data_IF_491339289090
#
_entry.id   IF_491339289090
#
_cell.length_a   1.000
_cell.length_b   1.000
_cell.length_c   1.000
_cell.angle_alpha   90.00
_cell.angle_beta   90.00
_cell.angle_gamma   90.00
#
_symmetry.space_group_name_H-M   'P 1'
#
loop_
_entity.id
_entity.type
_entity.pdbx_description
1 polymer ?
#
# COMPACT_ATOMS: atom_id res chain seq x y z
N UNK A 1 2.61 1.73 19.72
CA UNK A 1 3.94 1.44 19.40
C UNK A 1 4.48 2.71 18.69
N UNK A 2 5.75 2.95 18.56
CA UNK A 2 6.67 4.45 17.81
C UNK A 2 7.11 3.31 16.65
N UNK A 3 7.10 4.88 15.45
CA UNK A 3 7.34 4.82 14.32
C UNK A 3 8.84 5.51 14.64
N UNK A 4 8.93 6.21 15.69
CA UNK A 4 10.30 7.27 15.59
C UNK A 4 11.11 6.78 14.74
N UNK A 5 11.93 7.88 13.90
CA UNK A 5 12.81 7.41 13.00
C UNK A 5 12.62 6.27 12.01
N UNK A 6 11.31 6.07 11.55
CA UNK A 6 10.84 5.43 10.71
C UNK A 6 10.55 5.97 9.50
N UNK A 7 11.06 5.39 8.36
CA UNK A 7 10.71 6.53 6.99
C UNK A 7 9.71 5.78 6.36
N UNK A 8 8.03 6.27 5.73
CA UNK A 8 7.34 4.81 5.21
C UNK A 8 6.84 5.68 4.29
N UNK A 9 7.48 5.01 3.16
CA UNK A 9 6.79 5.52 1.38
C UNK A 9 5.30 5.38 1.68
N UNK A 10 4.52 6.47 0.97
CA UNK A 10 3.28 6.08 0.35
C UNK A 10 3.06 6.73 -1.11
N UNK A 11 2.71 5.39 -1.70
CA UNK A 11 2.59 5.21 -3.14
C UNK A 11 1.18 5.58 -3.39
N UNK A 12 0.85 7.23 -4.16
CA UNK A 12 -0.42 7.67 -5.02
C UNK A 12 -0.27 7.36 -6.37
N UNK A 13 -1.32 7.31 -7.34
CA UNK A 13 -1.69 7.87 -8.34
C UNK A 13 -1.50 9.05 -8.42
N UNK A 14 -1.74 9.85 -9.40
CA UNK A 14 -1.87 11.30 -10.00
C UNK A 14 -3.07 11.57 -9.98
N UNK A 15 -4.48 10.40 -10.20
CA UNK A 15 -5.55 10.55 -10.17
C UNK A 15 -6.21 9.17 -9.49
N UNK A 16 -7.47 9.64 -8.92
CA UNK A 16 -7.87 8.35 -8.61
C UNK A 16 -7.64 7.82 -7.40
N UNK A 17 -6.97 8.07 -6.56
CA UNK A 17 -6.42 7.30 -5.12
C UNK A 17 -7.48 7.75 -4.24
N UNK A 18 -8.16 7.05 -3.39
CA UNK A 18 -9.14 6.90 -2.55
C UNK A 18 -8.48 7.81 -1.32
N UNK A 19 -9.21 8.82 -1.28
CA UNK A 19 -8.64 10.03 -0.14
C UNK A 19 -8.25 9.67 0.96
N UNK A 20 -9.40 8.91 1.99
CA UNK A 20 -9.59 8.24 3.25
C UNK A 20 -8.29 7.20 3.44
N UNK A 21 -8.29 6.09 2.46
CA UNK A 21 -6.68 5.47 2.31
C UNK A 21 -5.70 5.91 2.32
N UNK A 22 -5.59 7.17 1.60
CA UNK A 22 -4.48 7.93 2.02
C UNK A 22 -4.34 8.64 2.97
N UNK A 23 -5.07 9.37 3.41
CA UNK A 23 -4.85 10.30 4.15
C UNK A 23 -5.04 9.76 5.90
N UNK A 24 -5.81 8.88 6.18
CA UNK A 24 -5.83 8.37 7.56
C UNK A 24 -4.04 7.28 7.53
N UNK A 25 -4.02 6.41 6.83
CA UNK A 25 -2.75 6.04 7.33
C UNK A 25 -1.24 6.87 7.18
N UNK A 26 -1.64 7.83 6.39
CA UNK A 26 -0.41 8.70 6.36
C UNK A 26 -0.62 9.67 7.76
N UNK A 27 -1.38 9.88 8.30
CA UNK A 27 -1.54 10.72 9.74
C UNK A 27 -1.40 9.29 11.09
N UNK A 28 -1.70 8.35 10.62
CA UNK A 28 -1.51 7.34 11.86
C UNK A 28 -0.17 7.06 11.64
N UNK A 29 1.00 6.97 10.81
CA UNK A 29 2.22 7.11 10.71
C UNK A 29 3.12 8.28 11.30
N UNK A 30 2.66 9.63 10.68
CA UNK A 30 2.94 10.63 11.66
C UNK A 30 2.47 10.53 13.09
N UNK A 31 1.49 10.61 13.37
CA UNK A 31 1.19 10.91 15.16
C UNK A 31 1.87 9.51 16.04
N UNK A 32 2.36 8.47 15.20
CA UNK A 32 3.55 7.24 15.58
C UNK A 32 5.47 8.26 15.68
N UNK A 33 5.38 9.03 15.12
CA UNK A 33 6.19 9.42 14.99
C UNK A 33 7.47 9.31 13.91
N UNK A 34 6.52 8.58 12.75
CA UNK A 34 7.33 8.03 11.33
C UNK A 34 7.14 9.75 10.40
N UNK A 35 8.42 9.28 9.31
CA UNK A 35 8.17 10.26 8.61
C UNK A 35 7.43 9.66 6.86
N UNK A 36 6.52 10.09 6.30
CA UNK A 36 5.76 9.85 5.19
C UNK A 36 6.46 10.67 4.08
N UNK A 37 6.98 9.51 2.85
CA UNK A 37 7.05 10.23 1.66
C UNK A 37 6.37 9.95 0.79
N UNK A 38 5.46 10.89 0.17
CA UNK A 38 4.57 10.47 -0.48
C UNK A 38 5.14 10.40 -2.14
N UNK A 39 5.12 9.33 -2.51
CA UNK A 39 5.55 8.77 -4.13
C UNK A 39 4.31 8.85 -5.36
N UNK A 40 4.67 9.21 -6.32
CA UNK A 40 3.66 8.84 -7.51
C UNK A 40 4.55 8.79 -8.86
N UNK A 41 4.10 8.88 -9.96
CA UNK A 41 4.39 8.72 -11.23
C UNK A 41 5.41 9.98 -11.57
N UNK A 42 5.00 11.35 -11.38
CA UNK A 42 5.47 12.68 -11.41
C UNK A 42 5.42 13.10 -10.07
N UNK A 43 6.02 14.63 -10.04
CA UNK A 43 6.20 15.29 -8.93
C UNK A 43 5.08 16.14 -9.32
N UNK A 44 4.41 16.55 -8.38
CA UNK A 44 3.49 17.63 -8.55
C UNK A 44 2.50 17.89 -7.50
N UNK A 45 0.96 17.75 -8.18
CA UNK A 45 -0.02 17.38 -7.56
C UNK A 45 -0.98 16.16 -7.69
N UNK A 46 -1.40 15.48 -7.19
CA UNK A 46 -2.53 13.70 -7.15
C UNK A 46 -3.63 14.88 -6.70
N UNK A 47 -4.64 14.34 -7.29
CA UNK A 47 -6.41 14.50 -7.50
C UNK A 47 -6.19 13.43 -6.48
N UNK A 48 -7.21 13.46 -5.42
CA UNK A 48 -7.71 12.00 -4.83
C UNK A 48 -8.92 12.32 -5.55
N UNK A 49 -10.23 10.89 -4.85
CA UNK A 49 -11.51 10.91 -5.06
C UNK A 49 -11.79 10.38 -3.87
N UNK A 50 -13.40 10.56 -3.69
CA UNK A 50 -14.18 10.02 -2.79
C UNK A 50 -15.19 8.66 -3.37
N UNK A 51 -15.46 7.56 -2.63
CA UNK A 51 -16.34 6.70 -3.65
C UNK A 51 -16.11 6.44 -4.87
N UNK A 52 -14.68 6.48 -5.17
CA UNK A 52 -14.04 5.90 -6.52
C UNK A 52 -14.64 7.36 -7.82
N UNK A 53 -15.33 8.36 -7.23
CA UNK A 53 -16.17 9.45 -8.49
C UNK A 53 -15.84 10.23 -7.88
N UNK A 54 -16.44 10.63 -6.55
CA UNK A 54 -16.22 11.92 -6.14
C UNK A 54 -14.89 12.96 -6.45
N UNK A 55 -14.68 14.00 -6.84
CA UNK A 55 -13.58 14.53 -6.47
C UNK A 55 -13.22 15.01 -4.90
N UNK A 56 -12.29 14.67 -4.47
CA UNK A 56 -11.17 14.70 -3.41
C UNK A 56 -10.52 16.04 -2.70
N UNK A 57 -9.55 15.88 -2.34
CA UNK A 57 -8.64 17.14 -2.26
C UNK A 57 -7.18 16.57 -3.42
N UNK A 58 -6.67 17.85 -2.80
CA UNK A 58 -5.06 17.32 -3.76
C UNK A 58 -4.58 17.55 -2.78
N UNK A 59 -3.14 16.74 -3.07
CA UNK A 59 -2.09 16.81 -1.99
C UNK A 59 -0.65 16.49 -3.27
N UNK A 60 0.39 17.38 -2.79
CA UNK A 60 1.72 17.38 -3.19
C UNK A 60 2.55 15.97 -3.34
N UNK A 61 3.09 15.81 -4.50
CA UNK A 61 4.01 14.64 -4.52
C UNK A 61 5.24 15.20 -4.11
N UNK A 62 5.99 14.39 -3.13
CA UNK A 62 7.21 14.89 -2.53
C UNK A 62 8.19 14.46 -3.42
N UNK A 63 8.04 13.13 -4.19
CA UNK A 63 8.96 12.57 -4.84
C UNK A 63 8.21 11.60 -6.05
N UNK A 64 9.03 12.01 -7.68
CA UNK A 64 9.09 10.59 -8.52
C UNK A 64 9.22 9.25 -8.39
N UNK A 65 8.69 8.19 -8.66
CA UNK A 65 8.90 6.90 -8.65
C UNK A 65 10.23 6.51 -9.44
N UNK A 66 10.64 7.22 -9.87
CA UNK A 66 11.89 7.04 -10.84
C UNK A 66 13.29 7.74 -9.70
N UNK A 67 12.53 8.44 -9.21
CA UNK A 67 13.58 9.25 -8.48
C UNK A 67 13.98 8.73 -6.79
N UNK A 68 13.54 7.44 -6.35
CA UNK A 68 13.67 7.09 -5.38
C UNK A 68 13.68 5.73 -5.36
N UNK A 69 14.70 4.75 -4.31
CA UNK A 69 14.66 3.67 -3.86
C UNK A 69 13.66 2.79 -2.55
N UNK A 70 13.68 1.79 -2.96
CA UNK A 70 13.21 1.15 -1.71
C UNK A 70 13.95 1.02 -0.28
N UNK A 71 15.34 0.77 -0.31
CA UNK A 71 16.07 1.15 0.09
C UNK A 71 16.04 2.50 0.95
N UNK A 72 15.97 3.03 0.59
CA UNK A 72 15.70 4.44 1.31
C UNK A 72 14.08 4.48 2.45
N UNK A 73 13.21 3.56 2.56
CA UNK A 73 12.44 3.43 3.46
C UNK A 73 11.99 2.14 3.84
N UNK A 74 11.27 2.03 5.22
CA UNK A 74 11.47 0.91 6.23
C UNK A 74 10.04 0.27 6.32
N UNK A 75 8.94 0.94 5.32
CA UNK A 75 7.36 0.27 4.96
C UNK A 75 6.99 1.01 3.80
N UNK A 76 6.42 0.48 3.15
CA UNK A 76 5.38 0.96 2.49
C UNK A 76 3.58 0.99 2.57
N UNK A 77 3.24 2.16 2.00
CA UNK A 77 1.35 2.08 1.94
C UNK A 77 1.04 2.25 0.31
N UNK A 78 0.11 1.35 0.36
CA UNK A 78 -0.22 1.29 -1.35
C UNK A 78 -2.21 1.77 -1.01
N UNK A 79 -2.58 2.99 -0.92
CA UNK A 79 -3.87 3.13 -1.20
C UNK A 79 -4.64 2.71 -1.98
N UNK A 80 -5.47 2.11 -2.20
CA UNK A 80 -7.12 1.78 -3.24
C UNK A 80 -7.27 2.92 -4.16
N UNK A 81 -8.44 2.73 -4.16
CA UNK A 81 -9.45 3.90 -5.17
C UNK A 81 -9.39 3.17 -6.80
N UNK A 82 -10.37 2.24 -7.48
CA UNK A 82 -10.16 1.50 -8.22
C UNK A 82 -9.28 2.19 -9.67
N UNK A 83 -9.21 3.48 -10.42
CA UNK A 83 -8.95 3.58 -11.08
C UNK A 83 -7.12 3.92 -10.64
N UNK A 84 -7.00 4.87 -9.42
CA UNK A 84 -5.71 5.21 -9.02
C UNK A 84 -4.62 3.28 -8.76
N UNK A 85 -5.47 2.69 -8.46
CA UNK A 85 -4.92 1.20 -8.29
C UNK A 85 -4.43 0.66 -9.84
N UNK A 86 -5.31 0.58 -10.58
CA UNK A 86 -4.83 0.51 -11.85
C UNK A 86 -3.81 1.24 -12.69
N UNK A 87 -3.92 2.51 -12.32
CA UNK A 87 -2.71 3.84 -12.66
C UNK A 87 -1.50 2.96 -12.65
N UNK A 88 -1.35 2.65 -11.04
CA UNK A 88 0.00 2.51 -10.39
C UNK A 88 0.16 0.55 -11.18
N UNK A 89 -0.11 -0.06 -11.15
CA UNK A 89 0.22 -1.05 -11.72
C UNK A 89 0.80 -1.32 -13.17
N UNK A 90 -0.08 -0.34 -13.78
CA UNK A 90 0.44 -0.05 -14.98
C UNK A 90 1.87 0.24 -15.51
N UNK A 91 2.82 0.75 -14.26
CA UNK A 91 3.70 1.26 -14.54
C UNK A 91 5.26 0.48 -14.39
N UNK A 92 5.90 0.02 -14.74
CA UNK A 92 6.88 -0.99 -14.40
C UNK A 92 7.71 -0.49 -13.54
N UNK A 93 8.10 0.92 -13.04
CA UNK A 93 9.09 1.33 -12.02
C UNK A 93 8.18 1.22 -10.52
N UNK A 94 7.09 1.35 -10.76
CA UNK A 94 6.18 1.27 -9.65
C UNK A 94 6.13 -0.52 -8.98
N UNK A 95 5.47 -1.21 -10.52
CA UNK A 95 6.00 -2.81 -9.88
C UNK A 95 6.93 -3.30 -9.46
N UNK A 96 8.02 -2.98 -10.19
CA UNK A 96 9.78 -3.36 -9.21
C UNK A 96 9.82 -2.58 -7.99
N UNK A 97 9.38 -1.11 -7.81
CA UNK A 97 9.58 -0.35 -6.32
C UNK A 97 9.01 -1.53 -5.66
N UNK A 98 7.58 -1.92 -5.72
CA UNK A 98 6.71 -2.81 -5.03
C UNK A 98 7.65 -4.49 -4.38
N UNK A 99 8.13 -5.00 -5.73
CA UNK A 99 9.21 -5.94 -5.66
C UNK A 99 9.99 -5.93 -4.87
N UNK A 100 10.91 -4.45 -4.52
CA UNK A 100 12.23 -4.58 -3.76
C UNK A 100 11.35 -4.47 -2.46
N UNK A 101 10.58 -3.89 -2.24
CA UNK A 101 10.20 -3.93 -0.56
C UNK A 101 10.01 -5.55 -0.04
N UNK A 102 9.64 -6.44 -0.96
CA UNK A 102 8.87 -7.56 -0.57
C UNK A 102 10.43 -8.55 -0.66
N UNK A 103 11.21 -8.47 -1.93
CA UNK A 103 12.83 -8.82 -1.77
C UNK A 103 13.63 -8.51 -0.31
N UNK A 104 13.22 -7.12 -0.03
CA UNK A 104 14.22 -6.54 1.19
C UNK A 104 13.47 -7.04 2.55
N UNK A 105 12.64 -7.94 2.72
CA UNK A 105 11.69 -8.23 3.62
C UNK A 105 11.11 -7.03 4.40
N UNK A 106 10.62 -6.15 3.51
CA UNK A 106 10.43 -5.16 4.49
C UNK A 106 8.50 -4.86 4.63
N UNK A 107 8.14 -4.33 5.45
CA UNK A 107 6.66 -4.61 5.59
C UNK A 107 5.75 -3.59 4.87
N UNK A 108 4.78 -4.21 3.78
CA UNK A 108 3.71 -3.50 3.24
C UNK A 108 2.27 -3.43 3.69
N UNK A 109 1.93 -2.49 3.54
CA UNK A 109 0.44 -2.07 3.68
C UNK A 109 -0.57 -1.54 2.55
N UNK A 110 -1.76 -2.60 2.48
CA UNK A 110 -2.17 -2.16 0.95
C UNK A 110 -4.22 -2.30 1.22
N UNK A 111 -5.14 -1.23 0.45
CA UNK A 111 -6.41 -1.91 1.12
C UNK A 111 -6.75 -1.58 -0.26
N UNK A 112 -7.95 -1.58 -0.62
CA UNK A 112 -9.10 -1.94 -1.36
C UNK A 112 -8.72 -2.64 -2.78
N UNK A 113 -8.77 -2.10 -3.33
CA UNK A 113 -7.97 -2.26 -5.20
C UNK A 113 -6.27 -2.17 -5.14
N UNK A 114 -5.87 -2.03 -3.89
CA UNK A 114 -4.32 -1.78 -4.52
C UNK A 114 -3.49 -3.39 -4.17
N UNK A 115 -4.40 -4.82 -4.36
CA UNK A 115 -4.05 -5.63 -4.34
C UNK A 115 -3.95 -6.02 -5.57
N UNK A 116 -4.25 -5.44 -6.65
CA UNK A 116 -3.81 -5.46 -8.03
C UNK A 116 -2.18 -4.94 -8.46
N UNK A 117 -1.86 -4.31 -7.33
CA UNK A 117 -0.46 -3.83 -8.15
C UNK A 117 0.36 -5.00 -7.37
N UNK A 118 0.17 -5.70 -6.00
CA UNK A 118 0.89 -6.38 -5.66
C UNK A 118 0.50 -7.80 -6.73
N UNK A 119 -0.67 -7.85 -7.55
CA UNK A 119 -0.93 -9.06 -8.07
C UNK A 119 0.11 -9.27 -9.75
N UNK A 120 0.51 -7.63 -9.96
CA UNK A 120 1.45 -7.35 -10.47
C UNK A 120 2.48 -7.41 -10.40
N UNK A 121 3.00 -7.41 -9.36
CA UNK A 121 4.35 -7.81 -8.70
C UNK A 121 4.63 -9.03 -8.40
N UNK A 122 3.59 -10.07 -8.80
CA UNK A 122 3.24 -11.90 -8.26
C UNK A 122 3.81 -11.58 -6.83
N UNK A 123 3.35 -10.97 -5.84
CA UNK A 123 3.51 -10.73 -4.43
C UNK A 123 2.43 -11.54 -3.77
N UNK A 124 1.68 -11.89 -4.23
CA UNK A 124 0.57 -12.87 -3.92
C UNK A 124 0.10 -14.19 -3.72
N UNK A 125 1.30 -14.73 -4.26
CA UNK A 125 1.13 -16.38 -4.64
C UNK A 125 1.55 -17.00 -3.59
N UNK A 126 0.28 -18.06 -2.92
CA UNK A 126 0.69 -18.39 -1.54
C UNK A 126 0.63 -18.20 0.09
N UNK A 127 0.02 -16.85 -0.35
CA UNK A 127 -0.24 -15.66 0.98
C UNK A 127 -1.40 -15.49 0.64
N UNK A 128 -1.98 -15.26 2.42
CA UNK A 128 -3.45 -14.99 2.68
C UNK A 128 -3.87 -13.71 2.99
N UNK A 129 -4.76 -12.94 2.11
CA UNK A 129 -4.66 -11.39 2.45
C UNK A 129 -6.08 -11.41 1.99
N UNK A 130 -6.85 -9.74 2.27
CA UNK A 130 -8.13 -9.44 1.72
C UNK A 130 -7.90 -8.26 1.00
N UNK A 131 -8.92 -8.11 0.15
CA UNK A 131 -8.95 -6.57 -0.52
C UNK A 131 -10.44 -6.47 -0.85
N UNK A 132 -11.04 -5.24 -1.38
CA UNK A 132 -11.77 -5.01 -2.27
C UNK A 132 -12.70 -6.54 -2.48
N UNK A 133 -14.26 -6.69 -2.37
CA UNK A 133 -14.19 -8.01 -3.09
C UNK A 133 -14.54 -8.31 -4.23
N UNK A 134 -14.64 -7.15 -5.32
CA UNK A 134 -14.66 -7.66 -6.41
C UNK A 134 -13.32 -8.69 -7.11
N UNK A 135 -11.94 -8.34 -6.55
CA UNK A 135 -11.21 -8.75 -6.31
C UNK A 135 -10.60 -10.02 -5.95
N UNK A 136 -12.02 -10.47 -5.20
CA UNK A 136 -11.44 -11.86 -5.03
C UNK A 136 -10.99 -12.88 -5.68
N UNK A 137 -11.36 -12.65 -6.75
CA UNK A 137 -11.22 -13.90 -8.44
C UNK A 137 -9.92 -13.28 -8.87
N UNK A 138 -9.49 -12.83 -8.99
CA UNK A 138 -7.88 -11.91 -9.31
C UNK A 138 -7.21 -12.81 -8.10
N UNK A 139 -7.30 -12.28 -7.17
CA UNK A 139 -6.02 -12.60 -5.86
C UNK A 139 -5.79 -14.39 -6.10
N UNK A 140 -7.27 -15.55 -6.16
CA UNK A 140 -7.23 -15.94 -6.17
C UNK A 140 -6.61 -16.69 -7.37
N UNK A 141 -6.72 -16.35 -8.75
CA UNK A 141 -5.83 -16.51 -10.12
C UNK A 141 -4.81 -16.02 -9.71
N UNK A 142 -4.02 -15.68 -9.26
CA UNK A 142 -2.61 -15.27 -9.14
C UNK A 142 -1.83 -15.72 -7.56
N UNK A 143 -3.04 -16.81 -7.44
CA UNK A 143 -2.17 -18.15 -6.12
C UNK A 143 -2.40 -17.82 -4.87
N UNK A 144 -2.84 -16.25 -4.82
CA UNK A 144 -3.32 -16.10 -3.56
C UNK A 144 -4.22 -16.85 -2.57
N UNK A 145 -4.64 -16.64 -1.55
CA UNK A 145 -6.08 -17.12 -0.92
C UNK A 145 -6.76 -15.77 0.00
N UNK A 146 -7.60 -15.67 -0.93
CA UNK A 146 -8.31 -14.58 -0.52
C UNK A 146 -9.43 -14.83 0.70
N UNK A 147 -9.72 -13.95 1.59
CA UNK A 147 -11.01 -13.97 2.80
C UNK A 147 -11.50 -12.72 3.16
N UNK A 148 -12.89 -12.95 3.14
CA UNK A 148 -13.29 -11.93 3.88
C UNK A 148 -12.98 -11.00 5.81
N UNK A 149 -12.15 -10.34 5.66
CA UNK A 149 -11.53 -9.72 6.78
C UNK A 149 -11.27 -8.29 7.04
N UNK A 150 -11.46 -7.85 7.75
CA UNK A 150 -11.66 -6.52 8.08
C UNK A 150 -10.09 -6.07 7.99
N UNK A 151 -9.03 -6.93 8.24
CA UNK A 151 -7.90 -6.70 8.46
C UNK A 151 -7.20 -8.14 7.89
N UNK A 152 -5.86 -8.75 7.55
CA UNK A 152 -5.37 -10.02 7.30
C UNK A 152 -3.53 -9.44 7.28
N UNK A 153 -3.20 -10.16 8.36
CA UNK A 153 -1.85 -10.04 8.45
C UNK A 153 -1.01 -11.55 8.19
N UNK A 154 -0.16 -10.99 6.92
CA UNK A 154 0.63 -11.81 6.37
C UNK A 154 2.08 -12.33 6.10
N UNK A 155 2.70 -12.44 7.11
CA UNK A 155 4.42 -12.26 6.81
C UNK A 155 4.91 -10.54 6.29
N UNK A 156 4.42 -9.96 7.56
CA UNK A 156 4.81 -8.22 7.03
C UNK A 156 3.77 -7.61 6.16
N UNK A 157 2.93 -8.68 5.13
CA UNK A 157 1.88 -7.63 4.30
C UNK A 157 0.62 -7.61 5.00
N UNK A 158 -0.10 -6.68 5.33
CA UNK A 158 -1.06 -5.55 5.80
C UNK A 158 -2.16 -5.65 4.68
N UNK A 159 -2.89 -6.15 4.88
CA UNK A 159 -4.45 -6.15 3.69
C UNK A 159 -6.01 -5.34 4.70
N UNK A 160 -6.51 -4.65 3.56
CA UNK A 160 -7.79 -4.77 4.08
C UNK A 160 -8.92 -3.97 3.22
N UNK A 161 -10.12 -4.01 3.08
CA UNK A 161 -11.03 -4.04 1.87
C UNK A 161 -11.76 -3.06 1.41
N UNK A 162 -12.06 -1.62 2.76
CA UNK A 162 -12.70 -0.47 2.28
C UNK A 162 -12.45 0.42 3.32
N UNK A 163 -12.75 1.52 2.87
CA UNK A 163 -12.34 2.99 4.13
C UNK A 163 -13.05 2.36 5.31
N UNK A 164 -14.11 2.09 5.22
CA UNK A 164 -14.97 1.64 6.83
C UNK A 164 -14.10 0.28 7.52
N UNK A 165 -12.61 -0.29 7.23
CA UNK A 165 -11.97 -1.00 7.71
C UNK A 165 -10.86 0.01 8.22
N UNK A 166 -10.26 1.05 7.98
CA UNK A 166 -9.29 1.76 8.20
C UNK A 166 -9.06 1.78 9.73
N UNK A 167 -9.65 1.70 10.70
CA UNK A 167 -9.26 1.94 12.40
C UNK A 167 -8.25 0.19 12.43
N UNK A 168 -8.96 -0.79 12.00
CA UNK A 168 -8.30 -1.87 11.99
C UNK A 168 -7.14 -1.93 10.69
N UNK A 169 -7.10 -1.48 9.91
CA UNK A 169 -5.62 -1.57 8.66
C UNK A 169 -4.83 -0.82 9.94
N UNK A 170 -4.89 0.79 9.53
CA UNK A 170 -4.43 1.65 10.63
C UNK A 170 -3.45 1.11 11.70
N UNK A 171 -3.73 0.81 12.56
CA UNK A 171 -3.77 0.02 13.95
C UNK A 171 -2.45 -1.01 13.45
N UNK A 172 -2.86 -2.15 12.73
CA UNK A 172 -1.84 -3.48 12.07
C UNK A 172 -0.88 -2.70 11.22
N UNK A 173 -0.66 -1.70 10.21
CA UNK A 173 0.33 -1.06 9.93
C UNK A 173 1.00 -0.60 10.87
N UNK A 174 0.77 -0.03 11.49
CA UNK A 174 2.09 0.46 12.31
C UNK A 174 2.46 -0.18 13.23
N UNK A 175 1.79 -1.56 13.62
CA UNK A 175 2.13 -2.46 14.30
C UNK A 175 3.62 -3.05 13.48
N UNK A 176 3.10 -4.05 12.58
CA UNK A 176 4.06 -4.35 11.32
C UNK A 176 5.09 -3.61 11.17
N UNK A 177 4.82 -1.77 11.09
CA UNK A 177 6.38 -1.23 10.59
C UNK A 177 7.04 -1.05 12.10
N UNK A 178 6.52 -0.91 12.91
CA UNK A 178 7.32 -0.76 14.36
C UNK A 178 8.04 -2.09 14.12
N UNK A 179 7.32 -3.18 13.97
CA UNK A 179 8.19 -4.54 14.26
C UNK A 179 9.29 -4.80 12.72
N UNK A 180 9.04 -4.19 11.96
CA UNK A 180 9.92 -3.84 10.90
C UNK A 180 10.19 -5.10 9.86
N UNK A 181 11.52 -5.72 9.66
CA UNK A 181 11.76 -6.78 8.93
C UNK A 181 11.24 -8.14 9.32
N UNK A 182 10.56 -8.66 8.32
CA UNK A 182 9.77 -10.00 8.39
C UNK A 182 10.56 -11.07 7.29
N UNK A 183 11.33 -11.66 7.51
CA UNK A 183 12.03 -12.76 6.89
C UNK A 183 11.52 -14.07 5.93
N UNK A 184 10.55 -13.88 6.65
CA UNK A 184 9.89 -15.16 6.09
C UNK A 184 8.85 -14.42 4.74
N UNK A 185 8.90 -13.31 4.54
CA UNK A 185 8.42 -12.71 3.40
C UNK A 185 9.11 -12.52 1.99
N UNK A 186 10.19 -12.12 2.64
CA UNK A 186 11.38 -12.29 1.23
C UNK A 186 11.68 -13.21 0.81
N UNK A 187 11.21 -15.07 1.25
CA UNK A 187 11.07 -16.27 0.80
C UNK A 187 9.84 -17.15 0.00
N UNK A 188 8.93 -15.80 -0.25
CA UNK A 188 7.82 -16.19 -1.09
C UNK A 188 7.92 -14.79 -1.76
N UNK A 189 8.56 -14.23 -2.10
CA UNK A 189 9.44 -13.20 -3.10
C UNK A 189 9.82 -13.55 -4.30
#
# INVERSE_FOLDING_TARGET
>A
MTLQGKKIAILIAPRGTEEPEFAKPKAAVEQEGGTVTVISLETGEAETVNNDLDPGAKFTIDKAIGDVSAAEFDGLVIPGGCVGADTLRSSDKVVAFVRDFFAAAKPVAAICHAPWTLIEADQVRGRTLTSFATLATDVRNAGGTWVDQEVVVDQGLVTSRTPDDLPAFCAKLVEEFAEGKHAAQAENA
#
